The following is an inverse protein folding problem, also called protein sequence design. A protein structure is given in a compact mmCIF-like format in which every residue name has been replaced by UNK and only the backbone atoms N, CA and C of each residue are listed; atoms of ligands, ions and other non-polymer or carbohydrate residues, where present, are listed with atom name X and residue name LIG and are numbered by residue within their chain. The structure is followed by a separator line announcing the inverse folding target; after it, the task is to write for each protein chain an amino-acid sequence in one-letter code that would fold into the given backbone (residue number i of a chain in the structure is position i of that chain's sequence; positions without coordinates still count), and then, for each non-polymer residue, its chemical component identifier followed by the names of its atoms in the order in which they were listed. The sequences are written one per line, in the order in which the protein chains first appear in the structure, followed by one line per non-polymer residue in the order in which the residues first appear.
data_IF_371840523681
#
_entry.id   IF_371840523681
#
_cell.length_a   1.000
_cell.length_b   1.000
_cell.length_c   1.000
_cell.angle_alpha   90.00
_cell.angle_beta   90.00
_cell.angle_gamma   90.00
#
_symmetry.space_group_name_H-M   'P 1'
#
loop_
_entity.id
_entity.type
_entity.pdbx_description
1 polymer ?
#
# COMPACT_ATOMS: atom_id res chain seq x y z
N UNK A 1 -10.06 8.88 -14.00
CA UNK A 1 -10.00 8.45 -12.07
C UNK A 1 -8.43 7.94 -11.74
N UNK A 2 -8.18 8.90 -10.22
CA UNK A 2 -6.91 8.54 -9.50
C UNK A 2 -7.01 7.65 -8.56
N UNK A 3 -5.95 6.81 -7.77
CA UNK A 3 -6.01 5.81 -7.08
C UNK A 3 -4.23 6.37 -6.63
N UNK A 4 -4.42 6.50 -5.37
CA UNK A 4 -3.23 6.78 -4.18
C UNK A 4 -3.00 5.15 -3.61
N UNK A 5 -1.49 5.19 -3.75
CA UNK A 5 -1.09 3.56 -3.00
C UNK A 5 -0.16 4.18 -2.10
N UNK A 6 -0.56 4.12 -0.54
CA UNK A 6 0.45 4.05 0.21
C UNK A 6 1.20 2.86 0.34
N UNK A 7 0.84 1.70 1.33
CA UNK A 7 1.66 1.13 1.82
C UNK A 7 2.23 -0.26 0.81
N UNK A 8 1.35 -0.41 -0.26
CA UNK A 8 1.61 -1.77 -1.05
C UNK A 8 2.83 -1.29 -1.98
N UNK A 9 3.25 -0.43 -2.37
CA UNK A 9 4.41 -0.37 -2.91
C UNK A 9 5.84 -0.66 -1.47
N UNK A 10 5.50 0.04 -0.19
CA UNK A 10 6.24 0.50 0.73
C UNK A 10 7.26 -0.83 0.95
N UNK A 11 7.08 -1.99 0.60
CA UNK A 11 7.51 -3.22 1.23
C UNK A 11 8.36 -4.45 -0.38
N UNK A 12 8.93 -3.24 -1.10
CA UNK A 12 9.13 -3.17 -2.75
C UNK A 12 11.19 -2.50 -2.86
N UNK A 13 11.66 -3.62 -3.41
CA UNK A 13 13.13 -2.66 -3.56
C UNK A 13 13.23 -1.80 -3.97
N UNK A 14 12.42 -1.26 -4.57
CA UNK A 14 12.24 0.49 -5.14
C UNK A 14 12.03 1.57 -3.87
N UNK A 15 11.57 1.06 -2.92
CA UNK A 15 10.77 1.47 -1.85
C UNK A 15 12.24 2.71 -1.25
N UNK A 16 12.27 3.96 -1.03
CA UNK A 16 13.22 4.81 -0.78
C UNK A 16 13.38 4.70 1.17
N UNK A 17 12.87 3.69 2.02
CA UNK A 17 13.33 3.10 3.19
C UNK A 17 14.36 2.01 3.24
N UNK A 18 15.15 2.00 4.16
CA UNK A 18 16.47 1.21 4.24
C UNK A 18 15.57 -0.27 4.22
N UNK A 19 16.37 -1.24 3.62
CA UNK A 19 16.20 -2.50 3.40
C UNK A 19 16.69 -2.95 5.01
N UNK A 20 15.85 -3.71 5.94
CA UNK A 20 16.40 -4.10 7.15
C UNK A 20 16.03 -5.76 7.09
N UNK A 21 16.73 -6.43 8.02
CA UNK A 21 16.14 -8.61 8.41
C UNK A 21 15.66 -8.04 9.69
N UNK A 22 14.64 -8.98 10.32
CA UNK A 22 14.27 -9.17 11.16
C UNK A 22 14.96 -10.63 11.87
N UNK A 23 14.67 -11.00 12.87
CA UNK A 23 15.15 -12.31 13.64
C UNK A 23 15.43 -13.70 12.87
N UNK A 24 14.43 -13.89 12.16
CA UNK A 24 14.31 -14.77 11.12
C UNK A 24 15.06 -14.85 9.44
N UNK A 25 15.62 -13.71 9.27
CA UNK A 25 17.02 -13.58 8.32
C UNK A 25 15.14 -13.09 7.16
N UNK A 26 14.21 -12.12 7.85
CA UNK A 26 13.36 -11.95 6.50
C UNK A 26 14.10 -10.06 6.37
N UNK A 27 13.39 -10.39 4.87
CA UNK A 27 13.87 -8.55 4.34
C UNK A 27 12.64 -7.75 4.76
N UNK A 28 12.79 -6.98 5.42
CA UNK A 28 11.72 -5.56 5.16
C UNK A 28 11.87 -4.27 5.39
N UNK A 29 10.93 -3.36 4.97
CA UNK A 29 11.55 -1.99 5.09
C UNK A 29 10.52 -1.51 6.30
N UNK A 30 10.76 -0.34 6.95
CA UNK A 30 9.83 0.35 7.75
C UNK A 30 9.13 1.42 7.02
N UNK A 31 7.49 1.43 7.27
CA UNK A 31 6.77 2.33 6.71
C UNK A 31 6.54 3.21 7.83
N UNK A 32 6.60 4.42 7.50
CA UNK A 32 5.49 5.16 8.91
C UNK A 32 5.23 6.51 7.77
N UNK A 33 4.48 6.73 8.84
CA UNK A 33 3.39 8.09 8.53
C UNK A 33 4.30 9.48 8.07
N UNK A 34 4.11 10.15 7.15
CA UNK A 34 4.68 11.29 6.74
C UNK A 34 4.56 12.16 8.37
N UNK A 35 3.71 12.67 8.78
CA UNK A 35 3.50 13.36 9.42
C UNK A 35 3.81 12.79 11.06
N UNK A 36 4.93 11.47 11.12
CA UNK A 36 5.49 11.35 12.63
C UNK A 36 6.44 11.77 12.43
N UNK A 37 6.81 11.91 13.95
CA UNK A 37 7.84 12.60 14.16
C UNK A 37 9.25 11.86 13.32
N UNK A 38 9.96 10.77 13.04
CA UNK A 38 10.20 9.84 12.81
C UNK A 38 10.56 10.75 11.44
N UNK A 39 9.51 11.28 10.56
CA UNK A 39 9.29 11.30 9.08
C UNK A 39 9.73 13.03 8.83
N UNK A 40 9.48 13.50 9.78
CA UNK A 40 9.87 15.20 9.86
C UNK A 40 11.11 15.05 10.76
N UNK A 41 11.52 14.85 11.45
CA UNK A 41 13.04 14.53 11.83
C UNK A 41 13.88 14.23 10.76
N UNK A 42 13.44 12.96 9.99
CA UNK A 42 14.72 12.92 8.23
C UNK A 42 14.65 14.16 7.59
N UNK A 43 13.34 14.97 7.24
CA UNK A 43 12.94 15.81 6.08
C UNK A 43 13.73 17.47 6.53
N UNK A 44 13.86 17.03 8.21
CA UNK A 44 14.05 18.34 8.79
C UNK A 44 15.65 18.88 9.01
N UNK A 45 16.41 17.53 8.42
CA UNK A 45 17.78 17.04 8.81
C UNK A 45 18.80 18.53 9.13
N UNK A 46 19.05 19.00 8.17
CA UNK A 46 19.10 20.75 7.39
C UNK A 46 18.79 21.76 8.24
N UNK A 47 17.37 21.59 9.13
CA UNK A 47 16.84 22.75 9.28
C UNK A 47 17.35 23.06 11.35
N UNK A 48 17.01 24.41 11.00
CA UNK A 48 17.49 24.84 12.79
C UNK A 48 16.57 23.94 13.93
N UNK A 49 17.47 23.89 14.71
CA UNK A 49 16.82 22.94 16.43
C UNK A 49 15.38 23.67 16.75
N UNK A 50 15.07 25.20 16.32
CA UNK A 50 14.03 25.75 16.74
C UNK A 50 12.77 25.16 15.77
N UNK A 51 13.09 25.28 14.17
CA UNK A 51 12.22 24.82 13.36
C UNK A 51 12.13 23.42 13.58
N UNK A 52 12.74 22.78 13.52
CA UNK A 52 12.38 21.64 14.26
C UNK A 52 11.70 21.18 15.21
N UNK A 53 11.65 21.83 16.35
CA UNK A 53 10.90 21.74 17.24
C UNK A 53 9.26 22.47 17.10
N UNK A 54 9.08 23.13 16.40
CA UNK A 54 8.41 23.60 16.05
C UNK A 54 6.55 22.44 15.45
N UNK A 55 8.00 22.34 14.34
CA UNK A 55 7.52 21.33 13.68
C UNK A 55 6.95 19.51 13.99
N UNK A 56 8.00 19.32 15.32
CA UNK A 56 7.63 18.20 16.02
C UNK A 56 6.35 18.00 16.81
N UNK A 57 5.90 19.23 17.27
CA UNK A 57 4.88 19.50 18.15
C UNK A 57 3.20 19.18 17.18
N UNK A 58 3.59 19.07 16.04
CA UNK A 58 2.20 18.75 15.55
C UNK A 58 1.99 17.43 14.91
N UNK A 59 2.40 16.03 15.90
CA UNK A 59 2.55 14.77 14.84
C UNK A 59 1.27 14.70 14.77
N UNK A 60 0.82 14.14 13.83
CA UNK A 60 -0.48 13.49 13.01
C UNK A 60 -0.58 12.02 12.89
N UNK A 61 0.65 11.57 12.64
CA UNK A 61 1.14 9.83 11.78
C UNK A 61 1.57 8.97 12.91
N UNK A 62 0.73 8.20 13.45
CA UNK A 62 0.93 7.29 14.38
C UNK A 62 1.70 6.04 13.58
N UNK A 63 1.53 6.12 12.18
CA UNK A 63 1.10 4.44 11.95
C UNK A 63 2.79 4.23 11.53
N UNK A 64 3.11 2.70 12.31
CA UNK A 64 4.31 3.10 12.13
C UNK A 64 4.30 0.74 11.69
N UNK A 65 5.05 0.49 10.63
CA UNK A 65 4.63 -1.14 9.78
C UNK A 65 6.01 -1.75 9.57
N UNK A 66 6.37 -2.69 9.62
CA UNK A 66 7.31 -3.51 9.07
C UNK A 66 6.55 -4.24 7.97
N UNK A 67 7.12 -3.74 6.62
CA UNK A 67 6.55 -4.26 5.67
C UNK A 67 7.43 -5.17 4.94
N UNK A 68 7.12 -6.41 4.74
CA UNK A 68 8.09 -7.75 4.50
C UNK A 68 8.04 -7.62 3.01
N UNK A 69 9.39 -7.72 2.41
CA UNK A 69 9.33 -7.77 0.62
C UNK A 69 9.11 -9.72 0.88
N UNK A 70 8.39 -9.67 -0.47
CA UNK A 70 7.93 -11.00 -1.04
C UNK A 70 9.32 -11.38 -1.82
N UNK A 71 9.83 -12.26 -0.85
CA UNK A 71 11.08 -13.41 -1.55
C UNK A 71 11.38 -13.43 -2.98
N UNK A 72 9.83 -13.72 -3.40
CA UNK A 72 9.85 -14.05 -5.61
C UNK A 72 9.53 -13.39 -5.96
N UNK A 73 8.37 -11.81 -5.62
CA UNK A 73 8.53 -10.87 -6.07
C UNK A 73 8.47 -9.67 -5.57
N UNK A 74 9.90 -9.46 -5.36
CA UNK A 74 10.45 -7.76 -3.90
C UNK A 74 9.97 -6.58 -5.07
N UNK A 75 9.69 -6.77 -6.65
CA UNK A 75 9.77 -5.38 -7.31
C UNK A 75 8.47 -4.83 -7.13
N UNK A 76 8.62 -3.65 -7.75
CA UNK A 76 7.46 -2.74 -7.99
C UNK A 76 6.45 -2.98 -9.14
N UNK A 77 7.24 -3.23 -10.22
CA UNK A 77 6.87 -4.34 -11.60
C UNK A 77 5.87 -4.99 -11.57
N UNK A 78 6.05 -6.37 -10.27
CA UNK A 78 5.51 -7.60 -9.67
C UNK A 78 3.92 -7.03 -9.39
N UNK A 79 3.87 -5.85 -8.58
CA UNK A 79 2.90 -5.33 -7.92
C UNK A 79 1.57 -4.60 -8.80
N UNK A 80 3.10 -3.92 -10.04
CA UNK A 80 2.01 -3.37 -11.37
C UNK A 80 0.96 -4.52 -12.19
N UNK A 81 1.90 -5.64 -12.22
CA UNK A 81 0.98 -6.43 -12.74
C UNK A 81 0.15 -6.95 -12.37
N UNK A 82 -0.01 -7.32 -11.28
CA UNK A 82 -1.19 -7.60 -10.26
C UNK A 82 -2.07 -7.05 -10.30
N UNK A 83 -1.99 -5.70 -10.19
CA UNK A 83 -2.53 -4.55 -10.39
C UNK A 83 -3.24 -4.76 -11.64
N UNK A 84 -2.88 -4.14 -12.81
CA UNK A 84 -3.32 -4.78 -14.11
C UNK A 84 -3.93 -5.48 -14.41
N UNK A 85 -3.59 -7.04 -13.93
CA UNK A 85 -4.03 -8.53 -14.30
C UNK A 85 -5.85 -8.05 -13.59
N UNK A 86 -5.58 -7.49 -12.59
CA UNK A 86 -7.08 -7.29 -11.54
C UNK A 86 -7.68 -6.46 -12.27
N UNK A 87 -7.58 -5.15 -13.05
CA UNK A 87 -8.00 -4.26 -13.60
C UNK A 87 -8.78 -4.80 -14.91
N UNK A 88 -7.85 -5.36 -15.57
CA UNK A 88 -8.36 -6.30 -16.86
C UNK A 88 -9.47 -7.54 -16.64
N UNK A 89 -9.38 -7.70 -15.60
CA UNK A 89 -10.67 -9.01 -15.05
C UNK A 89 -11.59 -8.08 -14.57
N UNK A 90 -11.43 -7.29 -13.84
CA UNK A 90 -12.66 -6.29 -13.39
C UNK A 90 -13.48 -5.43 -14.84
N UNK A 91 -12.17 -5.44 -15.77
CA UNK A 91 -13.33 -5.04 -17.36
C UNK A 91 -13.79 -6.21 -17.80
N UNK A 92 -13.25 -7.57 -18.37
CA UNK A 92 -14.15 -8.55 -18.51
C UNK A 92 -15.21 -9.21 -17.44
N UNK A 93 -15.36 -8.63 -16.45
CA UNK A 93 -16.46 -9.17 -15.43
C UNK A 93 -17.75 -8.31 -15.89
N UNK A 94 -17.50 -6.72 -16.18
CA UNK A 94 -18.42 -6.08 -16.48
C UNK A 94 -18.48 -5.44 -17.85
N UNK A 95 -18.25 -6.88 -18.50
CA UNK A 95 -18.36 -6.73 -20.26
C UNK A 95 -17.99 -5.01 -21.25
N UNK A 96 -16.97 -4.55 -20.46
CA UNK A 96 -15.81 -3.70 -20.87
C UNK A 96 -14.84 -3.84 -21.71
N UNK A 97 -14.37 -3.62 -22.61
CA UNK A 97 -13.21 -3.39 -23.75
C UNK A 97 -12.12 -2.69 -23.32
N UNK A 98 -12.12 -1.67 -22.72
CA UNK A 98 -11.32 -0.42 -21.93
C UNK A 98 -12.29 -0.05 -20.48
N UNK A 99 -11.35 0.85 -20.12
CA UNK A 99 -11.37 1.80 -18.70
C UNK A 99 -12.76 2.65 -18.84
N UNK A 100 -12.83 3.34 -19.81
CA UNK A 100 -14.08 4.42 -20.27
C UNK A 100 -15.50 3.31 -20.06
N UNK A 101 -15.50 2.64 -20.90
CA UNK A 101 -16.69 1.52 -20.92
C UNK A 101 -17.08 0.95 -19.33
N UNK A 102 -15.53 0.38 -18.82
CA UNK A 102 -15.91 0.07 -17.46
C UNK A 102 -16.85 1.13 -16.22
N UNK A 103 -16.08 2.14 -16.69
CA UNK A 103 -16.85 2.82 -15.70
C UNK A 103 -18.34 3.13 -16.00
N UNK A 104 -18.55 2.86 -17.42
CA UNK A 104 -20.21 3.51 -17.64
C UNK A 104 -20.87 2.09 -17.51
N UNK A 105 -20.64 0.64 -17.03
CA UNK A 105 -20.96 -0.55 -17.28
C UNK A 105 -20.82 -1.26 -15.39
N UNK A 106 -20.02 -0.94 -14.72
CA UNK A 106 -19.45 -1.08 -13.54
C UNK A 106 -20.85 -0.56 -12.46
N UNK A 107 -21.41 -1.50 -11.70
CA UNK A 107 -22.00 -1.31 -10.64
C UNK A 107 -21.84 -1.54 -9.33
N UNK A 108 -21.95 -0.64 -8.21
CA UNK A 108 -21.38 -0.33 -7.43
C UNK A 108 -22.93 -1.27 -6.59
N UNK A 109 -22.59 -2.18 -5.59
CA UNK A 109 -23.56 -2.80 -4.50
C UNK A 109 -23.10 -2.65 -3.15
N UNK A 110 -23.97 -2.41 -2.63
CA UNK A 110 -24.04 -2.61 -0.83
C UNK A 110 -24.18 -3.98 -0.28
N UNK A 111 -23.00 -4.48 -0.20
CA UNK A 111 -23.16 -6.28 0.56
C UNK A 111 -23.60 -6.23 1.84
N UNK A 112 -24.18 -7.51 2.67
CA UNK A 112 -24.46 -7.20 3.98
C UNK A 112 -22.97 -8.02 4.16
N UNK A 113 -22.84 -8.35 5.96
CA UNK A 113 -21.20 -8.92 6.67
C UNK A 113 -21.90 -10.04 6.19
N UNK A 114 -23.20 -10.75 6.20
CA UNK A 114 -22.83 -12.57 5.85
C UNK A 114 -22.59 -12.51 3.90
N UNK A 115 -23.19 -11.95 3.39
CA UNK A 115 -22.61 -11.89 1.63
C UNK A 115 -21.12 -12.04 1.85
N UNK A 116 -20.51 -10.83 2.46
CA UNK A 116 -19.27 -10.27 2.37
C UNK A 116 -18.51 -11.72 3.17
N UNK A 117 -18.68 -12.71 4.05
CA UNK A 117 -18.14 -13.57 4.86
C UNK A 117 -18.48 -14.81 3.89
N UNK A 118 -19.69 -15.12 3.15
CA UNK A 118 -19.97 -16.05 1.51
C UNK A 118 -18.85 -15.96 0.54
N UNK A 119 -17.98 -15.04 1.12
CA UNK A 119 -17.63 -14.32 -0.58
C UNK A 119 -16.14 -14.53 -0.59
N UNK A 120 -15.79 -14.73 0.98
CA UNK A 120 -14.28 -14.41 1.23
C UNK A 120 -13.53 -15.75 1.34
N UNK A 121 -12.19 -15.80 0.77
CA UNK A 121 -11.38 -16.37 0.89
C UNK A 121 -10.91 -16.79 1.80
N UNK A 122 -11.30 -18.57 1.54
CA UNK A 122 -10.93 -19.36 2.60
C UNK A 122 -9.46 -20.41 2.60
N UNK A 123 -8.91 -20.65 3.91
CA UNK A 123 -7.54 -21.05 3.90
C UNK A 123 -7.64 -22.61 3.47
N UNK A 124 -8.86 -23.52 3.33
CA UNK A 124 -9.13 -25.04 2.94
C UNK A 124 -9.63 -24.63 1.71
N UNK A 125 -9.47 -25.51 0.63
CA UNK A 125 -10.59 -25.55 -0.16
C UNK A 125 -11.02 -27.56 0.18
N UNK A 126 -12.13 -27.68 -0.42
CA UNK A 126 -12.50 -29.09 -0.35
C UNK A 126 -11.27 -30.03 -0.46
#
# INVERSE_FOLDING_TARGET
ANIMFGSWFAGTYESAADTLRDTNGRLYKESFGMASNRAVRNRTRDESAVERARKELFEEGISSSRMYLDPERPSVEDILDQIVAGVRSSCTYAGASNTVEFRKNAVIGIQSASGYEEGRPRDTSW
#
